data_IF_188099942180
#
_entry.id   IF_188099942180
#
_cell.length_a   1.000
_cell.length_b   1.000
_cell.length_c   1.000
_cell.angle_alpha   90.00
_cell.angle_beta   90.00
_cell.angle_gamma   90.00
#
_symmetry.space_group_name_H-M   'P 1'
#
loop_
_entity.id
_entity.type
_entity.pdbx_description
1 polymer ?
#
# COMPACT_ATOMS: atom_id res chain seq x y z
N UNK A 1 14.15 12.67 3.88
CA UNK A 1 14.00 11.61 3.81
C UNK A 1 12.68 10.36 4.37
N UNK A 2 11.83 9.17 3.66
CA UNK A 2 11.37 8.51 3.89
C UNK A 2 10.79 8.67 5.51
N UNK A 3 9.66 8.88 6.21
CA UNK A 3 9.34 8.48 7.79
C UNK A 3 9.15 7.15 7.35
N UNK A 4 9.63 6.12 8.29
CA UNK A 4 8.96 4.79 8.34
C UNK A 4 7.69 4.59 9.57
N UNK A 5 6.50 4.27 9.67
CA UNK A 5 5.47 4.17 9.98
C UNK A 5 5.27 2.41 10.10
N UNK A 6 6.25 2.10 11.50
CA UNK A 6 5.87 0.71 12.24
C UNK A 6 5.41 0.78 13.27
N UNK A 7 4.31 -0.38 12.92
CA UNK A 7 3.90 -0.88 14.34
C UNK A 7 5.03 -1.25 15.28
N UNK A 8 4.88 -1.12 16.84
CA UNK A 8 5.27 -1.64 17.51
C UNK A 8 4.20 -2.38 18.76
N UNK A 9 5.09 -3.51 19.13
CA UNK A 9 4.58 -4.66 20.12
C UNK A 9 4.34 -4.24 21.29
N UNK A 10 3.57 -4.78 22.08
CA UNK A 10 3.27 -4.25 23.55
C UNK A 10 4.96 -4.16 24.24
N UNK A 11 5.49 -5.23 24.06
CA UNK A 11 7.21 -5.84 24.50
C UNK A 11 8.46 -4.79 24.08
N UNK A 12 8.07 -4.02 23.20
CA UNK A 12 9.14 -3.38 22.08
C UNK A 12 9.47 -2.48 23.65
N UNK A 13 10.67 -1.86 22.81
CA UNK A 13 11.55 -0.72 23.53
C UNK A 13 12.38 0.47 22.84
N UNK A 14 12.34 1.57 22.89
CA UNK A 14 12.81 2.65 22.81
C UNK A 14 14.22 2.34 22.53
N UNK A 15 14.97 1.42 21.92
CA UNK A 15 16.02 0.76 22.09
C UNK A 15 16.71 -0.20 21.30
N UNK A 16 16.52 0.07 19.89
CA UNK A 16 16.76 -0.87 18.56
C UNK A 16 18.20 -0.62 18.34
N UNK A 17 19.29 -1.37 19.08
CA UNK A 17 20.55 -1.75 18.83
C UNK A 17 21.09 -0.02 18.69
N UNK A 18 21.13 0.84 19.19
CA UNK A 18 21.17 2.52 18.92
C UNK A 18 20.70 2.91 17.85
N UNK A 19 19.93 2.06 16.81
CA UNK A 19 19.15 3.22 15.78
C UNK A 19 18.72 4.59 16.23
N UNK A 20 18.78 6.08 16.21
CA UNK A 20 17.91 7.19 16.63
C UNK A 20 16.67 6.75 15.73
N UNK A 21 16.59 6.32 14.50
CA UNK A 21 15.13 6.68 13.86
C UNK A 21 14.32 5.22 14.36
N UNK A 22 14.76 4.29 14.99
CA UNK A 22 13.68 3.61 15.67
C UNK A 22 13.14 4.19 16.99
N UNK A 23 13.95 5.17 17.45
CA UNK A 23 13.95 5.81 18.75
C UNK A 23 12.96 6.81 18.90
N UNK A 24 13.04 7.57 17.75
CA UNK A 24 12.52 8.84 17.25
C UNK A 24 10.98 8.71 16.91
N UNK A 25 10.46 7.15 16.02
CA UNK A 25 9.38 6.65 15.71
C UNK A 25 8.96 6.21 16.94
N UNK A 26 9.42 5.00 17.80
CA UNK A 26 8.68 4.81 19.12
C UNK A 26 8.28 5.54 19.91
N UNK A 27 9.41 6.78 20.20
CA UNK A 27 8.25 8.21 20.99
C UNK A 27 7.26 8.66 20.11
N UNK A 28 6.95 9.17 18.79
CA UNK A 28 5.82 9.47 18.17
C UNK A 28 4.89 8.27 18.73
N UNK A 29 5.11 7.25 18.36
CA UNK A 29 3.47 6.08 18.43
C UNK A 29 3.30 6.50 19.87
N UNK A 30 3.77 6.83 21.05
CA UNK A 30 4.26 7.05 22.12
C UNK A 30 2.97 7.94 22.56
N UNK A 31 3.63 8.88 22.10
CA UNK A 31 3.32 10.87 22.05
C UNK A 31 1.38 10.64 21.15
N UNK A 32 1.77 10.09 20.24
CA UNK A 32 0.13 10.53 19.18
C UNK A 32 -0.02 8.83 18.88
N UNK A 33 -0.29 8.05 19.51
CA UNK A 33 -0.52 6.78 19.19
C UNK A 33 -1.78 6.71 17.93
N UNK A 34 -2.87 7.65 17.84
CA UNK A 34 -3.74 7.87 16.91
C UNK A 34 -3.35 8.16 15.51
N UNK A 35 -2.90 9.21 15.57
CA UNK A 35 -2.23 10.00 14.23
C UNK A 35 -0.93 8.56 13.63
N UNK A 36 -0.28 7.99 14.44
CA UNK A 36 0.73 7.28 13.99
C UNK A 36 0.24 6.05 13.62
N UNK A 37 -1.15 5.40 14.03
CA UNK A 37 -1.89 4.94 13.53
C UNK A 37 -2.75 4.93 12.32
N UNK A 38 -3.23 6.43 11.99
CA UNK A 38 -3.82 6.70 10.69
C UNK A 38 -3.16 6.75 10.04
N UNK A 39 -1.74 6.66 10.26
CA UNK A 39 -0.78 6.56 8.95
C UNK A 39 -0.45 5.29 8.40
N UNK A 40 -0.19 4.02 9.37
CA UNK A 40 0.56 2.87 9.70
C UNK A 40 -0.72 1.99 8.68
N UNK A 41 -2.15 2.33 8.87
CA UNK A 41 -3.13 1.51 8.20
C UNK A 41 -3.13 2.18 6.79
N UNK A 42 -2.85 3.09 6.52
CA UNK A 42 -2.49 3.63 4.85
C UNK A 42 -2.15 2.17 4.30
N UNK A 43 -1.35 1.54 4.88
CA UNK A 43 -0.94 0.04 4.36
C UNK A 43 -1.52 -0.98 3.72
N UNK A 44 -3.01 -0.83 4.98
CA UNK A 44 -4.20 -2.32 3.98
C UNK A 44 -4.58 -2.01 2.43
N UNK A 45 -4.82 -0.16 2.22
CA UNK A 45 -5.53 0.03 1.29
C UNK A 45 -4.28 -0.83 0.12
N UNK A 46 -3.57 -0.53 -0.02
CA UNK A 46 -2.01 -0.99 -1.02
C UNK A 46 -2.21 -2.67 -0.57
N UNK A 47 -2.54 -3.46 0.15
CA UNK A 47 -2.36 -4.57 0.43
C UNK A 47 -4.30 -5.21 -0.10
N UNK A 48 -5.01 -4.37 0.48
CA UNK A 48 -6.15 -4.45 -0.66
C UNK A 48 -6.24 -4.72 -1.99
N UNK A 49 -5.40 -3.57 -2.46
CA UNK A 49 -5.39 -3.53 -3.94
C UNK A 49 -4.91 -4.05 -4.51
N UNK A 50 -3.52 -4.92 -3.73
CA UNK A 50 -2.83 -5.95 -4.87
C UNK A 50 -3.69 -7.03 -4.35
N UNK A 51 -4.04 -7.53 -3.50
CA UNK A 51 -5.33 -8.77 -3.23
C UNK A 51 -6.42 -8.48 -4.33
N UNK A 52 -6.92 -7.46 -4.64
CA UNK A 52 -7.72 -7.46 -5.79
C UNK A 52 -7.58 -7.29 -7.23
N UNK A 53 -6.01 -6.72 -7.13
CA UNK A 53 -5.32 -7.11 -8.65
C UNK A 53 -5.30 -8.66 -8.91
N UNK A 54 -4.38 -9.47 -7.96
CA UNK A 54 -4.13 -10.92 -7.56
C UNK A 54 -5.34 -11.61 -8.08
N UNK A 55 -7.15 -11.31 -7.94
CA UNK A 55 -7.88 -11.90 -7.21
C UNK A 55 -8.67 -11.78 -9.06
N UNK A 56 -8.73 -10.76 -9.97
CA UNK A 56 -9.31 -10.14 -10.34
C UNK A 56 -8.45 -10.40 -12.33
N UNK A 57 -6.99 -10.05 -12.02
CA UNK A 57 -6.47 -10.65 -13.25
C UNK A 57 -5.26 -11.47 -12.86
N UNK A 58 -5.23 -12.74 -11.71
CA UNK A 58 -4.48 -13.40 -11.47
C UNK A 58 -3.13 -12.88 -11.33
N UNK A 59 -2.83 -13.78 -9.96
CA UNK A 59 -1.01 -13.49 -9.83
C UNK A 59 0.02 -14.00 -10.30
N UNK A 60 -0.15 -14.74 -11.32
CA UNK A 60 1.27 -15.41 -12.24
C UNK A 60 1.36 -14.49 -13.62
N UNK A 61 2.75 -14.08 -13.09
CA UNK A 61 3.70 -13.37 -14.51
C UNK A 61 3.86 -13.99 -15.32
N UNK A 62 3.97 -14.23 -16.67
CA UNK A 62 3.68 -15.50 -18.20
C UNK A 62 4.77 -15.06 -18.35
N UNK A 63 5.21 -13.92 -18.45
CA UNK A 63 6.68 -13.36 -19.36
C UNK A 63 8.03 -13.97 -18.77
N UNK A 64 8.89 -14.28 -19.48
CA UNK A 64 10.17 -15.21 -19.50
C UNK A 64 11.29 -14.05 -18.92
N UNK A 65 11.32 -12.78 -19.34
CA UNK A 65 12.30 -11.52 -19.31
C UNK A 65 11.26 -10.87 -18.22
N UNK A 66 12.92 -10.62 -17.50
CA UNK A 66 12.38 -9.28 -16.45
C UNK A 66 11.46 -7.93 -17.24
N UNK A 67 12.25 -7.79 -18.44
CA UNK A 67 11.36 -6.11 -18.92
C UNK A 67 9.98 -6.63 -19.07
N UNK A 68 9.51 -8.23 -19.82
CA UNK A 68 8.67 -8.57 -19.91
C UNK A 68 7.97 -8.69 -19.14
N UNK A 69 8.23 -9.20 -17.98
CA UNK A 69 7.19 -9.39 -16.84
C UNK A 69 7.34 -8.21 -15.95
N UNK A 70 8.08 -6.86 -16.00
CA UNK A 70 7.76 -5.70 -15.61
C UNK A 70 6.70 -5.22 -16.29
N UNK A 71 6.63 -5.28 -17.55
CA UNK A 71 5.65 -4.68 -18.52
C UNK A 71 3.84 -5.34 -18.27
N UNK A 72 4.47 -7.09 -18.26
CA UNK A 72 2.93 -7.84 -18.26
C UNK A 72 2.32 -7.08 -16.39
N UNK A 73 3.23 -6.84 -15.84
CA UNK A 73 2.74 -6.22 -14.36
C UNK A 73 2.01 -4.88 -14.38
N UNK A 74 2.73 -4.02 -14.91
CA UNK A 74 2.31 -2.50 -15.24
C UNK A 74 1.02 -2.57 -15.94
N UNK A 75 0.62 -3.60 -17.23
CA UNK A 75 -0.48 -3.69 -17.79
C UNK A 75 -1.79 -4.18 -16.91
N UNK A 76 -1.15 -4.75 -16.06
CA UNK A 76 -2.51 -5.91 -15.38
C UNK A 76 -3.12 -4.63 -14.18
N UNK A 77 -1.76 -3.93 -13.85
CA UNK A 77 -1.96 -2.47 -12.93
C UNK A 77 -2.87 -1.60 -13.55
N UNK A 78 -3.06 -1.23 -14.92
CA UNK A 78 -3.31 -0.09 -15.91
C UNK A 78 -4.51 -1.21 -16.49
N UNK A 79 -5.05 -2.25 -16.34
CA UNK A 79 -6.14 -2.53 -16.38
C UNK A 79 -7.29 -2.64 -15.43
N UNK A 80 -6.59 -3.06 -14.19
CA UNK A 80 -7.17 -2.90 -12.75
C UNK A 80 -8.34 -1.95 -12.89
N UNK A 81 -7.01 -0.82 -13.11
CA UNK A 81 -7.71 0.77 -12.85
C UNK A 81 -8.46 1.48 -13.51
N UNK A 82 -8.52 0.80 -15.00
CA UNK A 82 -9.56 1.10 -16.09
C UNK A 82 -10.66 0.24 -15.41
N UNK A 83 -11.18 -0.55 -14.60
CA UNK A 83 -11.78 -1.57 -14.07
C UNK A 83 -12.43 -0.87 -13.24
N UNK A 84 -11.91 0.02 -12.42
CA UNK A 84 -12.14 0.19 -10.88
C UNK A 84 -13.22 1.82 -11.52
N UNK A 85 -12.84 2.60 -12.62
CA UNK A 85 -13.15 3.82 -13.28
C UNK A 85 -14.28 3.75 -13.65
N UNK A 86 -14.12 2.32 -14.30
CA UNK A 86 -15.70 2.22 -15.15
C UNK A 86 -17.09 1.84 -14.37
N UNK A 87 -16.62 0.59 -13.29
CA UNK A 87 -17.29 0.43 -12.29
C UNK A 87 -18.01 1.53 -11.46
N UNK A 88 -17.28 2.50 -11.17
CA UNK A 88 -17.23 4.15 -10.57
C UNK A 88 -18.23 4.99 -11.75
N UNK A 89 -18.02 4.70 -12.92
CA UNK A 89 -18.50 5.37 -13.77
C UNK A 89 -20.40 4.66 -13.96
N UNK A 90 -20.38 3.69 -13.90
CA UNK A 90 -21.99 3.27 -14.05
C UNK A 90 -22.42 2.65 -12.37
N UNK A 91 -21.88 3.05 -11.20
CA UNK A 91 -22.70 2.65 -9.87
C UNK A 91 -22.25 4.09 -9.03
N UNK A 92 -21.53 4.66 -9.20
CA UNK A 92 -21.68 6.01 -8.48
C UNK A 92 -22.01 7.21 -8.88
N UNK A 93 -22.75 7.01 -10.22
CA UNK A 93 -23.25 8.11 -11.20
C UNK A 93 -22.62 8.93 -11.06
N UNK A 94 -21.03 9.10 -11.50
CA UNK A 94 -19.74 10.00 -11.37
C UNK A 94 -19.69 10.48 -12.50
N UNK A 95 -19.68 11.46 -12.72
CA UNK A 95 -19.65 12.37 -14.31
C UNK A 95 -18.11 12.74 -14.52
N UNK A 96 -17.97 11.61 -15.71
CA UNK A 96 -16.20 12.15 -16.12
C UNK A 96 -16.43 13.46 -17.35
N UNK A 97 -16.07 14.04 -17.04
CA UNK A 97 -15.78 15.13 -17.70
C UNK A 97 -14.50 14.83 -18.53
N UNK A 98 -14.52 14.73 -20.39
CA UNK A 98 -13.03 14.41 -21.25
C UNK A 98 -13.37 16.26 -21.86
#
# INVERSE_FOLDING_TARGET
GVTPYILFKKNMTSSAKGCGLWRQMYMKFLDNPREYMEHYEQRNNVESTFGAIKAKMGEKLMAKTLVAQKNELLCKILAYNLTVLAESFFIDDIEVNF
#
